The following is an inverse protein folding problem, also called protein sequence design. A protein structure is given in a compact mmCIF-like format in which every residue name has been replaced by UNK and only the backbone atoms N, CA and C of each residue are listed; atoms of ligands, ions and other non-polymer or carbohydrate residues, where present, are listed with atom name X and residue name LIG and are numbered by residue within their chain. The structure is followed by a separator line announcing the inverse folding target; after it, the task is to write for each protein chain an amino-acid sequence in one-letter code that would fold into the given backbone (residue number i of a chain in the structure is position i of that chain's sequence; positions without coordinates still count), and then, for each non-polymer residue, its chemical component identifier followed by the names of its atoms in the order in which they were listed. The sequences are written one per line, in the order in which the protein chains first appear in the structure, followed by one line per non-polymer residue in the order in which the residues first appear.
data_IF_428765691618
#
_entry.id   IF_428765691618
#
_cell.length_a   1.000
_cell.length_b   1.000
_cell.length_c   1.000
_cell.angle_alpha   90.00
_cell.angle_beta   90.00
_cell.angle_gamma   90.00
#
_symmetry.space_group_name_H-M   'P 1'
#
loop_
_entity.id
_entity.type
_entity.pdbx_description
1 polymer ?
#
# COMPACT_ATOMS: atom_id res chain seq x y z
N UNK A 1 -18.43 -13.69 1.09
CA UNK A 1 -19.26 -14.31 0.23
C UNK A 1 -20.80 -15.13 0.61
N UNK A 2 -20.89 -15.22 1.92
CA UNK A 2 -21.76 -16.02 2.32
C UNK A 2 -23.29 -15.10 2.50
N UNK A 3 -22.90 -13.68 3.30
CA UNK A 3 -23.79 -12.56 3.37
C UNK A 3 -24.29 -11.76 2.28
N UNK A 4 -23.02 -11.88 1.63
CA UNK A 4 -23.34 -10.73 -0.16
C UNK A 4 -23.99 -11.68 -0.66
N UNK A 5 -25.22 -12.06 -1.18
CA UNK A 5 -25.13 -13.16 -2.67
C UNK A 5 -25.08 -11.88 -4.27
N UNK A 6 -24.55 -12.71 -5.05
CA UNK A 6 -24.35 -12.45 -6.57
C UNK A 6 -25.61 -11.64 -6.92
N UNK A 7 -25.80 -10.05 -7.21
CA UNK A 7 -27.07 -9.22 -8.14
C UNK A 7 -27.91 -9.32 -6.66
N UNK A 8 -27.68 -9.30 -5.82
CA UNK A 8 -28.69 -8.49 -4.11
C UNK A 8 -27.81 -6.82 -4.43
N UNK A 9 -29.02 -6.16 -4.01
CA UNK A 9 -29.19 -4.89 -3.88
C UNK A 9 -27.58 -4.37 -3.12
N UNK A 10 -27.05 -5.66 -1.70
CA UNK A 10 -26.21 -4.85 -0.94
C UNK A 10 -24.81 -5.07 -2.24
N UNK A 11 -24.61 -6.07 -2.68
CA UNK A 11 -23.94 -6.68 -4.33
C UNK A 11 -23.51 -5.69 -5.02
N UNK A 12 -24.57 -5.20 -5.50
CA UNK A 12 -24.97 -3.92 -6.59
C UNK A 12 -24.22 -3.34 -5.93
N UNK A 13 -24.77 -2.16 -4.96
CA UNK A 13 -23.55 -1.01 -3.73
C UNK A 13 -22.04 -1.45 -4.10
N UNK A 14 -21.74 -3.08 -3.46
CA UNK A 14 -20.53 -3.10 -3.00
C UNK A 14 -19.70 -2.93 -4.35
N UNK A 15 -20.05 -3.59 -5.17
CA UNK A 15 -19.74 -3.51 -7.20
C UNK A 15 -19.03 -2.13 -7.51
N UNK A 16 -20.27 -1.61 -7.11
CA UNK A 16 -20.60 0.22 -7.19
C UNK A 16 -19.44 0.62 -6.44
N UNK A 17 -18.79 1.21 -5.09
CA UNK A 17 -18.40 1.03 -4.77
C UNK A 17 -16.69 0.33 -5.21
N UNK A 18 -16.63 -0.52 -4.90
CA UNK A 18 -15.32 -1.36 -5.41
C UNK A 18 -14.38 -1.59 -4.23
N UNK A 19 -14.09 -0.74 -3.48
CA UNK A 19 -13.54 -0.46 -1.79
C UNK A 19 -13.95 0.07 -0.97
N UNK A 20 -13.77 0.27 0.11
CA UNK A 20 -13.81 0.84 1.49
C UNK A 20 -12.92 2.14 1.28
N UNK A 21 -13.81 3.44 1.79
CA UNK A 21 -12.17 4.63 1.55
C UNK A 21 -12.09 4.88 3.05
N UNK A 22 -11.14 5.22 3.80
CA UNK A 22 -10.50 5.76 4.56
C UNK A 22 -9.76 6.56 5.08
N UNK A 23 -10.95 7.75 5.57
CA UNK A 23 -10.53 9.10 6.05
C UNK A 23 -9.59 9.09 7.16
N UNK A 24 -8.86 10.24 7.88
CA UNK A 24 -8.21 10.20 8.72
C UNK A 24 -9.24 9.82 10.28
N UNK A 25 -10.49 10.72 10.34
CA UNK A 25 -11.12 10.40 11.08
C UNK A 25 -12.34 9.19 11.45
N UNK A 26 -12.93 8.55 10.49
CA UNK A 26 -14.05 7.52 9.84
C UNK A 26 -13.59 6.74 8.35
N UNK A 27 -13.96 5.85 8.45
CA UNK A 27 -14.31 5.04 7.02
C UNK A 27 -15.89 5.33 6.19
N UNK A 28 -15.81 5.21 5.42
CA UNK A 28 -16.55 4.85 4.22
C UNK A 28 -17.01 3.53 3.88
N UNK A 29 -17.54 2.44 4.68
CA UNK A 29 -17.39 0.90 3.61
C UNK A 29 -18.08 0.55 2.73
N UNK A 30 -17.45 -0.42 2.34
CA UNK A 30 -17.64 -1.29 0.92
C UNK A 30 -19.35 -1.82 1.30
N UNK A 31 -19.37 -2.36 2.64
CA UNK A 31 -20.38 -2.99 3.01
C UNK A 31 -21.33 -2.37 3.94
N UNK A 32 -22.24 -2.81 4.67
CA UNK A 32 -23.00 -2.04 5.78
C UNK A 32 -22.42 -2.34 6.44
N UNK A 33 -22.32 -1.62 7.69
CA UNK A 33 -21.50 -1.53 9.15
C UNK A 33 -22.51 -2.81 9.89
N UNK A 34 -23.54 -2.90 9.76
CA UNK A 34 -23.95 -4.18 10.29
C UNK A 34 -23.29 -5.87 9.80
N UNK A 35 -22.97 -5.79 8.66
CA UNK A 35 -21.59 -6.79 8.16
C UNK A 35 -20.42 -6.95 8.25
N UNK A 36 -19.90 -5.34 8.29
CA UNK A 36 -18.38 -5.09 7.88
C UNK A 36 -18.00 -5.04 9.61
N UNK A 37 -18.94 -4.52 10.25
CA UNK A 37 -18.32 -3.78 11.72
C UNK A 37 -18.90 -5.14 12.70
N UNK A 38 -19.82 -6.00 12.25
CA UNK A 38 -21.17 -7.02 12.81
C UNK A 38 -20.61 -8.49 12.49
N UNK A 39 -21.43 -8.49 11.92
CA UNK A 39 -21.56 -10.20 11.47
C UNK A 39 -19.72 -11.04 10.59
N UNK A 40 -19.27 -10.20 9.88
CA UNK A 40 -18.57 -10.55 9.14
C UNK A 40 -17.09 -9.77 9.88
N UNK A 41 -17.30 -9.03 10.83
CA UNK A 41 -15.91 -8.71 11.97
C UNK A 41 -15.32 -10.15 13.05
N UNK A 42 -14.11 -10.38 12.66
CA UNK A 42 -13.71 -11.26 13.22
C UNK A 42 -13.43 -10.77 14.86
N UNK A 43 -14.40 -11.07 15.73
CA UNK A 43 -14.08 -10.36 17.43
C UNK A 43 -13.63 -11.27 17.99
N UNK A 44 -13.44 -11.22 19.35
CA UNK A 44 -12.78 -12.43 20.07
C UNK A 44 -14.19 -13.09 20.77
N UNK A 45 -14.09 -14.24 21.08
CA UNK A 45 -14.63 -14.43 21.64
C UNK A 45 -16.35 -15.51 20.85
N UNK A 46 -16.39 -14.64 19.65
CA UNK A 46 -17.69 -15.42 19.29
C UNK A 46 -17.39 -15.80 17.70
N UNK A 47 -18.10 -16.55 17.40
CA UNK A 47 -18.03 -18.14 16.00
C UNK A 47 -18.27 -16.78 15.04
N UNK A 48 -17.46 -17.25 14.22
CA UNK A 48 -17.44 -16.54 12.94
C UNK A 48 -17.13 -17.43 11.57
N UNK A 49 -17.54 -17.49 10.67
CA UNK A 49 -17.65 -18.14 9.28
C UNK A 49 -16.88 -17.27 8.43
N UNK A 50 -15.79 -18.36 7.97
CA UNK A 50 -14.73 -17.97 7.77
C UNK A 50 -14.32 -18.62 6.19
N UNK A 51 -13.35 -18.40 5.20
CA UNK A 51 -12.80 -18.98 3.86
C UNK A 51 -11.40 -19.17 4.43
N UNK A 52 -11.05 -19.86 4.65
CA UNK A 52 -9.88 -20.50 5.55
C UNK A 52 -8.72 -21.11 4.38
N UNK A 53 -7.67 -20.69 3.92
CA UNK A 53 -6.18 -20.98 3.23
C UNK A 53 -5.21 -21.72 4.47
N UNK A 54 -4.75 -22.76 4.89
CA UNK A 54 -4.14 -23.53 5.60
C UNK A 54 -2.79 -23.83 4.66
N UNK A 55 -1.43 -23.18 4.75
CA UNK A 55 -0.62 -23.47 4.20
C UNK A 55 0.39 -24.33 5.01
N UNK A 56 1.40 -25.14 4.71
CA UNK A 56 2.53 -26.10 4.89
C UNK A 56 3.27 -25.69 4.05
N UNK A 57 4.56 -25.18 5.47
CA UNK A 57 5.59 -24.19 4.26
C UNK A 57 6.87 -24.93 4.88
N UNK A 58 8.05 -25.31 4.07
CA UNK A 58 9.02 -25.94 4.32
C UNK A 58 9.94 -24.94 5.21
N UNK A 59 11.24 -25.24 5.44
CA UNK A 59 12.26 -24.02 5.97
C UNK A 59 12.87 -23.40 5.65
N UNK A 60 12.57 -23.08 3.66
CA UNK A 60 12.75 -21.84 2.84
C UNK A 60 11.65 -20.90 3.06
N UNK A 61 10.89 -21.52 3.69
CA UNK A 61 9.56 -20.51 3.28
C UNK A 61 8.71 -20.72 2.21
N UNK A 62 8.86 -22.16 1.44
CA UNK A 62 8.18 -22.14 0.10
C UNK A 62 6.87 -23.34 0.69
N UNK A 63 5.66 -23.19 0.55
CA UNK A 63 4.38 -23.53 0.41
C UNK A 63 4.54 -24.80 -0.89
N UNK A 64 4.83 -26.24 0.26
CA UNK A 64 4.91 -27.41 -0.49
C UNK A 64 3.02 -28.48 -0.47
N UNK A 65 2.48 -27.82 0.47
CA UNK A 65 1.07 -28.09 0.56
C UNK A 65 -0.24 -27.08 1.06
N UNK A 66 -1.18 -27.26 0.44
CA UNK A 66 -2.55 -26.27 0.79
C UNK A 66 -3.57 -26.55 0.96
N UNK A 67 -4.61 -26.20 1.80
CA UNK A 67 -5.99 -26.67 1.60
C UNK A 67 -6.60 -25.14 1.80
N UNK A 68 -7.41 -24.95 1.26
CA UNK A 68 -8.94 -24.20 1.51
C UNK A 68 -10.38 -24.76 1.30
N UNK A 69 -10.82 -24.30 2.88
CA UNK A 69 -12.24 -24.75 2.66
C UNK A 69 -12.86 -23.70 3.88
N UNK A 70 -14.10 -24.11 3.50
CA UNK A 70 -15.13 -22.96 5.13
C UNK A 70 -14.95 -23.53 6.18
N UNK A 71 -14.92 -22.86 6.84
CA UNK A 71 -14.57 -22.59 8.56
C UNK A 71 -15.41 -22.51 9.33
N UNK A 72 -15.48 -22.50 10.42
CA UNK A 72 -16.02 -21.62 11.64
C UNK A 72 -14.59 -21.87 12.77
N UNK A 73 -14.54 -20.26 13.11
CA UNK A 73 -13.41 -19.86 14.23
C UNK A 73 -13.91 -19.40 15.14
N UNK A 74 -12.97 -19.02 16.44
CA UNK A 74 -13.52 -18.39 17.65
C UNK A 74 -11.85 -17.49 17.98
N UNK A 75 -12.04 -16.31 17.62
CA UNK A 75 -10.96 -15.56 18.08
C UNK A 75 -10.62 -15.55 19.33
N UNK A 76 -9.08 -15.57 19.78
CA UNK A 76 -9.16 -15.61 21.44
C UNK A 76 -8.77 -14.18 21.72
N UNK A 77 -8.41 -13.59 20.87
CA UNK A 77 -8.32 -12.08 21.08
C UNK A 77 -8.56 -10.60 20.30
N UNK A 78 -8.28 -9.65 20.76
CA UNK A 78 -7.85 -8.25 19.39
C UNK A 78 -6.85 -7.97 20.46
N UNK A 79 -5.94 -7.88 19.26
CA UNK A 79 -4.38 -7.36 19.59
C UNK A 79 -4.31 -6.17 18.53
N UNK A 80 -3.56 -5.08 19.10
CA UNK A 80 -3.27 -3.99 18.33
C UNK A 80 -1.91 -3.83 18.00
N UNK A 81 -1.34 -3.06 16.99
CA UNK A 81 -0.27 -3.52 16.22
C UNK A 81 0.95 -3.03 16.89
N UNK A 82 0.31 -1.62 17.89
CA UNK A 82 1.67 -0.87 18.80
C UNK A 82 2.18 -1.67 19.97
N UNK A 83 1.56 -2.53 20.41
CA UNK A 83 1.39 -3.63 21.55
C UNK A 83 1.70 -4.98 21.34
N UNK A 84 1.61 -5.12 20.15
CA UNK A 84 2.09 -6.46 19.25
C UNK A 84 3.81 -5.83 19.37
N UNK A 85 4.04 -4.90 18.87
CA UNK A 85 5.51 -4.48 18.09
C UNK A 85 5.89 -4.09 19.28
N UNK A 86 6.08 -3.32 20.75
CA UNK A 86 6.05 -3.13 21.91
C UNK A 86 7.10 -4.22 21.88
N UNK A 87 5.57 -5.89 22.30
CA UNK A 87 5.83 -6.76 22.53
C UNK A 87 7.67 -7.57 21.80
N UNK A 88 7.04 -7.44 20.68
CA UNK A 88 8.16 -8.25 19.76
C UNK A 88 9.89 -7.43 19.65
N UNK A 89 9.49 -6.20 19.45
CA UNK A 89 10.69 -5.25 19.10
C UNK A 89 11.66 -4.63 20.60
N UNK A 90 10.64 -4.40 21.75
CA UNK A 90 11.06 -4.19 22.99
C UNK A 90 11.29 -4.84 24.01
N UNK A 91 10.52 -6.30 24.21
CA UNK A 91 10.57 -6.58 25.04
C UNK A 91 9.19 -6.86 26.41
N UNK A 92 8.48 -5.57 26.39
CA UNK A 92 7.96 -4.93 27.18
C UNK A 92 6.50 -6.12 27.03
N UNK A 93 5.94 -6.14 28.68
CA UNK A 93 4.94 -7.07 28.73
C UNK A 93 3.40 -5.98 28.05
N UNK A 94 3.43 -6.04 27.31
CA UNK A 94 2.14 -5.22 26.83
C UNK A 94 0.87 -6.57 26.54
N UNK A 95 1.45 -7.64 26.76
CA UNK A 95 0.20 -8.95 26.35
C UNK A 95 0.51 -9.91 27.42
N UNK A 96 -0.63 -9.64 28.04
CA UNK A 96 -0.67 -10.83 29.19
C UNK A 96 -0.94 -12.19 29.13
N UNK A 97 -1.15 -12.59 28.12
CA UNK A 97 -1.47 -13.93 28.09
C UNK A 97 -0.56 -14.67 27.49
N UNK A 98 0.03 -15.83 28.42
CA UNK A 98 1.61 -16.64 27.90
C UNK A 98 1.47 -17.06 26.28
N UNK A 99 0.29 -17.87 26.41
CA UNK A 99 0.18 -18.64 25.41
C UNK A 99 0.16 -17.84 24.00
N UNK A 100 -0.80 -16.31 23.75
CA UNK A 100 -0.82 -15.54 22.80
C UNK A 100 0.66 -14.90 22.56
N UNK A 101 1.58 -14.68 23.61
CA UNK A 101 2.83 -14.17 23.59
C UNK A 101 3.70 -15.33 22.54
N UNK A 102 4.05 -17.05 23.28
CA UNK A 102 4.13 -18.01 22.27
C UNK A 102 3.66 -18.18 20.79
N UNK A 103 2.77 -17.63 20.46
CA UNK A 103 2.13 -17.80 19.07
C UNK A 103 2.65 -16.51 18.44
N UNK A 104 2.93 -14.96 19.30
CA UNK A 104 3.33 -14.37 18.41
C UNK A 104 4.73 -14.49 18.04
N UNK A 105 5.87 -14.85 18.83
CA UNK A 105 7.37 -15.44 18.57
C UNK A 105 7.28 -16.17 17.98
N UNK A 106 6.39 -17.21 17.51
CA UNK A 106 6.67 -17.88 16.18
C UNK A 106 6.03 -17.29 14.97
N UNK A 107 5.13 -16.44 15.41
CA UNK A 107 4.77 -15.47 13.78
C UNK A 107 5.74 -14.65 13.72
N UNK A 108 6.20 -14.24 14.28
CA UNK A 108 7.85 -13.51 14.05
C UNK A 108 9.11 -14.34 13.36
N UNK A 109 9.49 -15.17 14.20
CA UNK A 109 9.89 -16.55 13.40
C UNK A 109 9.88 -16.74 11.92
N UNK A 110 8.14 -17.19 11.76
CA UNK A 110 7.75 -17.43 9.82
C UNK A 110 8.10 -16.15 9.18
N UNK A 111 7.68 -14.83 9.50
CA UNK A 111 7.58 -13.47 9.17
C UNK A 111 8.87 -13.01 8.83
N UNK A 112 9.98 -14.07 9.08
CA UNK A 112 11.60 -13.53 8.93
C UNK A 112 11.81 -14.92 7.92
N UNK A 113 11.66 -15.66 7.99
CA UNK A 113 11.24 -16.71 7.12
C UNK A 113 10.71 -16.36 5.61
N UNK A 114 9.47 -16.14 5.76
CA UNK A 114 8.66 -15.43 4.19
C UNK A 114 9.44 -13.79 3.56
N UNK A 115 10.20 -13.17 4.97
CA UNK A 115 10.86 -11.90 4.30
C UNK A 115 12.33 -12.64 3.06
N UNK A 116 12.91 -13.60 3.99
CA UNK A 116 14.04 -14.19 3.29
C UNK A 116 13.85 -14.48 2.17
N UNK A 117 12.57 -15.31 2.02
CA UNK A 117 11.78 -15.71 1.03
C UNK A 117 11.70 -14.75 -0.43
N UNK A 118 11.00 -13.91 0.21
CA UNK A 118 10.97 -12.72 -1.04
C UNK A 118 12.08 -11.78 -1.79
N UNK A 119 12.80 -11.90 -0.37
CA UNK A 119 14.55 -11.02 -0.82
C UNK A 119 15.41 -12.29 -1.97
N UNK A 120 15.48 -13.19 -1.55
CA UNK A 120 15.91 -13.99 -2.43
C UNK A 120 15.12 -14.01 -3.96
N UNK A 121 13.97 -14.09 -3.58
CA UNK A 121 12.93 -14.04 -5.24
C UNK A 121 13.64 -12.87 -5.97
N UNK A 122 13.49 -11.63 -5.42
CA UNK A 122 14.25 -10.28 -5.64
C UNK A 122 12.74 -9.50 -5.66
N UNK A 123 12.04 -9.71 -4.28
CA UNK A 123 10.90 -8.92 -4.37
C UNK A 123 11.59 -7.60 -4.26
N UNK A 124 10.74 -5.96 -4.43
CA UNK A 124 11.28 -4.92 -4.09
C UNK A 124 10.59 -4.23 -2.84
N UNK A 125 11.56 -4.09 -1.97
CA UNK A 125 10.77 -3.51 -0.57
C UNK A 125 11.55 -2.05 -0.18
N UNK A 126 10.59 -0.82 -0.77
CA UNK A 126 10.72 0.65 -0.14
C UNK A 126 10.32 0.92 1.19
N UNK A 127 11.39 1.38 1.52
CA UNK A 127 10.84 2.32 2.81
C UNK A 127 10.43 3.98 2.80
N UNK A 128 9.67 3.26 2.47
CA UNK A 128 8.83 4.93 3.19
C UNK A 128 8.47 5.44 4.50
N UNK A 129 8.56 5.97 4.99
CA UNK A 129 7.68 6.46 6.71
C UNK A 129 6.54 7.05 5.77
N UNK A 130 5.09 6.77 6.69
CA UNK A 130 3.94 7.32 5.79
C UNK A 130 3.47 8.36 7.56
N UNK A 131 3.08 9.25 6.60
CA UNK A 131 2.63 10.04 7.22
C UNK A 131 1.24 10.15 8.04
N UNK A 132 1.04 10.07 9.45
CA UNK A 132 -0.15 10.02 10.38
C UNK A 132 -0.36 11.26 10.85
N UNK A 133 -1.69 11.54 10.67
CA UNK A 133 -2.79 12.99 11.35
C UNK A 133 -2.79 12.29 12.80
N UNK A 134 -2.37 13.58 13.65
CA UNK A 134 -2.52 13.39 15.27
C UNK A 134 -3.55 14.62 15.62
N UNK A 135 -4.08 13.99 16.44
CA UNK A 135 -5.57 14.06 17.30
C UNK A 135 -5.44 14.23 18.44
N UNK A 136 -6.20 15.84 18.86
CA UNK A 136 -6.27 16.08 20.45
C UNK A 136 -8.37 14.92 21.00
N UNK A 137 -7.68 15.54 22.16
CA UNK A 137 -9.15 14.09 22.65
C UNK A 137 -10.43 15.13 21.91
N UNK A 138 -10.64 16.02 21.11
CA UNK A 138 -11.80 16.51 20.97
C UNK A 138 -11.74 16.24 19.22
N UNK A 139 -11.22 15.67 18.53
CA UNK A 139 -11.04 15.33 16.87
C UNK A 139 -10.11 16.05 16.21
N UNK A 140 -9.48 17.16 17.04
CA UNK A 140 -8.77 18.63 16.25
C UNK A 140 -7.35 18.12 15.48
N UNK A 141 -7.23 18.56 14.32
CA UNK A 141 -5.68 17.93 14.35
C UNK A 141 -4.71 18.68 15.21
N UNK A 142 -3.41 18.39 15.50
CA UNK A 142 -2.49 18.82 16.29
C UNK A 142 -1.07 19.03 15.66
N UNK A 143 -1.27 18.39 14.59
CA UNK A 143 0.24 17.88 13.88
C UNK A 143 -0.06 16.71 12.80
N UNK A 144 1.54 16.08 13.10
CA UNK A 144 1.65 15.07 11.61
C UNK A 144 2.97 14.24 11.97
N UNK A 145 3.07 13.15 11.91
CA UNK A 145 4.01 12.57 12.96
C UNK A 145 4.32 11.86 11.59
N UNK A 146 5.41 10.73 11.18
CA UNK A 146 6.13 10.23 10.61
C UNK A 146 6.12 8.62 11.19
N UNK A 147 5.21 7.91 10.52
CA UNK A 147 5.64 6.52 11.30
C UNK A 147 6.21 5.65 10.19
N UNK A 148 7.39 4.58 10.87
CA UNK A 148 7.95 3.55 9.89
C UNK A 148 6.83 2.30 10.04
N UNK A 149 6.88 1.59 9.58
CA UNK A 149 6.22 0.32 8.95
C UNK A 149 6.37 -1.02 10.08
N UNK A 150 6.14 -0.88 11.55
CA UNK A 150 6.28 -1.94 12.32
C UNK A 150 6.59 -3.44 12.11
N UNK A 151 7.42 -4.15 12.83
CA UNK A 151 7.28 -5.69 12.73
C UNK A 151 6.07 -6.08 12.23
N UNK A 152 4.76 -5.63 13.96
CA UNK A 152 3.52 -6.66 14.01
C UNK A 152 3.03 -6.06 12.44
N UNK A 153 2.79 -4.70 11.95
CA UNK A 153 2.35 -4.51 10.46
C UNK A 153 3.30 -5.54 9.43
N UNK A 154 4.46 -5.60 9.09
CA UNK A 154 5.68 -6.27 8.81
C UNK A 154 4.72 -7.82 8.28
N UNK A 155 4.27 -8.53 9.70
CA UNK A 155 3.88 -9.44 10.02
C UNK A 155 3.02 -10.17 9.05
N UNK A 156 2.02 -9.44 9.86
CA UNK A 156 0.35 -9.08 9.21
C UNK A 156 0.69 -8.83 7.23
N UNK A 157 1.46 -8.31 6.66
CA UNK A 157 1.66 -8.08 5.38
C UNK A 157 2.43 -9.42 5.21
N UNK A 158 3.30 -9.83 5.32
CA UNK A 158 3.67 -11.50 5.04
C UNK A 158 3.10 -12.35 4.95
N UNK A 159 2.04 -13.09 5.94
CA UNK A 159 0.99 -13.91 5.77
C UNK A 159 -0.38 -13.30 4.66
N UNK A 160 -0.56 -12.28 4.71
CA UNK A 160 -1.17 -11.54 3.38
C UNK A 160 -1.05 -12.34 2.59
N UNK A 161 0.20 -12.25 1.92
CA UNK A 161 0.98 -11.57 0.60
C UNK A 161 1.25 -13.41 0.11
N UNK A 162 1.61 -14.45 1.17
CA UNK A 162 1.68 -16.08 1.09
C UNK A 162 0.13 -16.32 0.41
N UNK A 163 -1.10 -16.29 1.50
CA UNK A 163 -1.96 -16.19 1.30
C UNK A 163 -2.95 -15.94 0.04
N UNK A 164 -2.37 -14.35 -0.34
CA UNK A 164 -3.07 -14.15 -1.58
C UNK A 164 -2.31 -14.84 -3.10
N UNK A 165 -0.76 -14.93 -2.89
CA UNK A 165 -0.06 -15.74 -3.50
C UNK A 165 -1.07 -17.26 -3.68
N UNK A 166 -1.02 -18.03 -2.82
CA UNK A 166 -1.42 -19.30 -2.90
C UNK A 166 -2.40 -19.72 -3.32
N UNK A 167 -3.78 -18.82 -3.02
CA UNK A 167 -5.26 -18.74 -3.45
C UNK A 167 -4.80 -18.23 -4.86
N UNK A 168 -4.33 -17.30 -5.63
CA UNK A 168 -3.66 -16.95 -6.81
C UNK A 168 -3.24 -18.08 -8.13
N UNK A 169 -2.23 -18.47 -7.48
CA UNK A 169 -1.58 -20.30 -7.96
C UNK A 169 -3.18 -21.31 -8.04
N UNK A 170 -3.89 -21.49 -6.95
CA UNK A 170 -4.90 -22.38 -6.89
C UNK A 170 -6.22 -21.97 -8.15
N UNK A 171 -6.50 -20.57 -8.18
CA UNK A 171 -7.15 -20.51 -8.74
C UNK A 171 -6.73 -19.97 -10.23
N UNK A 172 -5.58 -19.89 -10.67
CA UNK A 172 -5.25 -20.55 -12.25
C UNK A 172 -4.86 -21.80 -12.34
N UNK A 173 -4.47 -22.63 -11.28
CA UNK A 173 -4.73 -24.19 -11.44
C UNK A 173 -6.31 -24.97 -11.78
N UNK A 174 -6.86 -24.41 -11.01
CA UNK A 174 -8.36 -24.52 -11.15
C UNK A 174 -9.18 -23.88 -12.60
N UNK A 175 -8.66 -23.08 -13.04
CA UNK A 175 -9.71 -22.17 -14.05
C UNK A 175 -10.68 -21.39 -13.37
N UNK A 176 -10.83 -21.08 -12.37
CA UNK A 176 -11.35 -20.13 -11.36
C UNK A 176 -11.39 -19.21 -12.03
N UNK A 177 -12.82 -18.20 -11.89
CA UNK A 177 -12.91 -16.86 -12.33
C UNK A 177 -12.42 -16.02 -11.04
N UNK A 178 -11.50 -15.01 -11.56
CA UNK A 178 -10.40 -14.93 -10.26
C UNK A 178 -10.41 -13.37 -11.37
N UNK A 179 -10.19 -12.57 -10.14
CA UNK A 179 -9.41 -10.56 -10.44
C UNK A 179 -8.31 -10.73 -9.95
N UNK A 180 -7.28 -11.21 -10.86
CA UNK A 180 -5.81 -10.73 -10.49
C UNK A 180 -5.67 -9.12 -10.38
N UNK A 181 -4.53 -9.20 -9.04
CA UNK A 181 -3.44 -8.16 -9.49
C UNK A 181 -2.03 -7.94 -9.74
N UNK A 182 -2.46 -7.50 -11.11
CA UNK A 182 -1.25 -7.05 -12.20
C UNK A 182 -0.34 -6.12 -11.99
N UNK A 183 1.24 -6.56 -12.09
CA UNK A 183 1.83 -4.91 -11.96
C UNK A 183 2.88 -5.43 -12.62
N UNK A 184 2.87 -4.32 -14.03
CA UNK A 184 3.68 -4.92 -14.91
C UNK A 184 5.29 -4.47 -14.55
N UNK A 185 6.36 -4.80 -15.55
CA UNK A 185 7.50 -3.89 -15.49
C UNK A 185 7.20 -2.71 -16.16
N UNK A 186 8.27 -1.32 -15.80
CA UNK A 186 8.39 -0.31 -16.05
C UNK A 186 8.42 -0.38 -17.53
N UNK A 187 8.00 0.61 -18.63
CA UNK A 187 8.20 0.78 -20.06
C UNK A 187 9.40 1.01 -20.05
N UNK A 188 10.08 1.26 -21.25
CA UNK A 188 11.53 0.76 -22.06
C UNK A 188 12.28 2.67 -21.79
N UNK A 189 10.66 3.46 -22.02
CA UNK A 189 11.24 4.95 -21.97
C UNK A 189 11.33 5.37 -20.46
N UNK A 190 10.59 5.00 -19.80
CA UNK A 190 10.66 5.03 -18.25
C UNK A 190 12.72 4.25 -17.81
N UNK A 191 12.76 3.26 -18.12
CA UNK A 191 14.07 2.39 -17.87
C UNK A 191 15.00 3.46 -18.61
N UNK A 192 14.78 3.90 -20.15
CA UNK A 192 16.05 4.85 -20.43
C UNK A 192 16.29 5.91 -19.22
N UNK A 193 14.98 6.37 -19.11
CA UNK A 193 15.21 7.84 -17.84
C UNK A 193 16.14 7.47 -16.43
N UNK A 194 15.01 6.26 -16.10
CA UNK A 194 16.19 5.42 -14.71
C UNK A 194 17.71 5.67 -15.27
N UNK A 195 18.30 5.16 -16.00
CA UNK A 195 19.42 4.20 -16.08
C UNK A 195 20.09 5.90 -16.62
N UNK A 196 19.82 6.76 -17.48
CA UNK A 196 20.43 8.29 -17.29
C UNK A 196 20.86 9.03 -15.61
N UNK A 197 19.71 8.85 -14.77
CA UNK A 197 19.66 9.36 -13.32
C UNK A 197 20.28 8.51 -12.37
N UNK A 198 20.45 7.22 -12.53
CA UNK A 198 21.56 6.20 -11.91
C UNK A 198 22.89 6.12 -12.34
N UNK A 199 23.41 6.76 -13.24
CA UNK A 199 24.67 6.87 -13.90
C UNK A 199 25.01 8.10 -13.17
N UNK A 200 24.50 8.74 -12.90
CA UNK A 200 24.60 10.48 -11.85
C UNK A 200 24.80 10.16 -10.97
N UNK A 201 24.54 9.09 -10.13
CA UNK A 201 24.78 8.90 -8.88
C UNK A 201 25.91 7.85 -8.58
N UNK A 202 26.76 7.51 -9.57
CA UNK A 202 27.59 6.36 -9.79
C UNK A 202 27.05 4.95 -9.74
N UNK A 203 26.15 4.60 -9.31
CA UNK A 203 25.20 3.23 -10.03
C UNK A 203 25.86 2.99 -11.89
N UNK A 204 26.32 1.98 -11.98
CA UNK A 204 26.31 1.87 -13.18
C UNK A 204 25.39 0.64 -13.97
N UNK A 205 24.41 1.29 -14.50
CA UNK A 205 23.42 0.09 -15.11
C UNK A 205 23.62 -0.80 -16.08
N UNK A 206 25.10 -1.24 -16.38
CA UNK A 206 25.01 -2.22 -17.39
C UNK A 206 25.65 -3.39 -16.60
N UNK A 207 25.85 -2.82 -14.98
CA UNK A 207 26.39 -4.10 -13.82
C UNK A 207 25.14 -4.69 -13.41
N UNK A 208 23.49 -4.61 -13.72
CA UNK A 208 22.85 -4.77 -12.93
C UNK A 208 21.53 -4.28 -13.91
N UNK A 209 20.95 -5.94 -14.15
CA UNK A 209 19.64 -5.93 -15.20
C UNK A 209 18.67 -5.31 -14.57
N UNK A 210 18.07 -4.13 -15.49
CA UNK A 210 16.88 -3.06 -14.83
C UNK A 210 15.33 -4.33 -15.81
N UNK A 211 15.61 -5.41 -16.30
CA UNK A 211 14.77 -5.94 -16.95
C UNK A 211 13.80 -7.13 -15.95
N UNK A 212 14.49 -6.91 -14.44
CA UNK A 212 13.82 -7.68 -13.68
C UNK A 212 13.71 -7.56 -12.05
N UNK A 213 12.88 -7.71 -10.84
CA UNK A 213 12.57 -7.42 -10.09
C UNK A 213 13.85 -7.40 -9.32
N UNK A 214 14.68 -8.80 -9.24
CA UNK A 214 15.67 -9.16 -9.06
C UNK A 214 16.64 -7.89 -8.52
N UNK A 215 17.02 -7.17 -10.18
CA UNK A 215 17.65 -6.21 -10.42
C UNK A 215 16.98 -4.80 -10.15
N UNK A 216 15.98 -4.66 -9.58
CA UNK A 216 15.60 -3.32 -9.14
C UNK A 216 15.84 -3.70 -7.44
N UNK A 217 15.64 -4.82 -6.92
CA UNK A 217 15.79 -4.91 -5.32
C UNK A 217 17.36 -4.70 -5.63
N UNK A 218 18.36 -4.89 -6.04
CA UNK A 218 19.85 -4.81 -5.77
C UNK A 218 19.95 -3.06 -6.02
N UNK A 219 19.09 -3.09 -7.03
CA UNK A 219 19.80 -1.26 -7.54
C UNK A 219 19.29 -0.70 -6.02
N UNK A 220 18.32 -1.45 -5.38
CA UNK A 220 17.38 -0.21 -4.48
C UNK A 220 18.93 -0.75 -3.15
N UNK A 221 18.86 -1.75 -2.79
CA UNK A 221 19.94 -1.89 -1.85
C UNK A 221 21.23 -1.33 -1.97
N UNK A 222 21.98 -0.79 -3.47
CA UNK A 222 23.17 -0.56 -3.57
C UNK A 222 22.53 1.47 -3.05
N UNK A 223 21.28 1.90 -3.55
CA UNK A 223 21.11 3.01 -3.21
C UNK A 223 21.29 3.68 -1.40
N UNK A 224 20.85 2.31 -0.53
CA UNK A 224 20.69 2.91 0.63
C UNK A 224 21.59 3.50 1.45
N UNK A 225 23.15 3.24 0.59
CA UNK A 225 24.44 3.57 0.99
C UNK A 225 24.33 5.25 0.83
N UNK A 226 23.77 5.62 -0.01
CA UNK A 226 23.71 6.83 -0.50
C UNK A 226 23.28 8.06 0.12
N UNK A 227 23.56 8.88 0.68
CA UNK A 227 23.19 9.88 1.21
C UNK A 227 21.60 11.07 0.48
N UNK A 228 21.39 10.61 -1.27
CA UNK A 228 20.27 10.77 -1.69
C UNK A 228 18.98 9.89 -1.50
N UNK A 229 19.58 8.77 -1.00
CA UNK A 229 18.58 7.24 -1.14
C UNK A 229 17.20 7.64 -0.93
N UNK A 230 16.60 8.91 0.33
CA UNK A 230 15.02 9.49 -0.20
C UNK A 230 14.80 9.67 -1.25
N UNK A 231 15.45 10.54 -1.85
CA UNK A 231 15.19 10.87 -3.66
C UNK A 231 15.40 9.40 -4.66
N UNK A 232 15.94 9.21 -4.72
CA UNK A 232 16.59 8.27 -5.29
C UNK A 232 15.55 7.36 -5.29
N UNK A 233 15.19 6.57 -4.11
CA UNK A 233 14.03 5.40 -4.12
C UNK A 233 12.57 6.17 -5.08
N UNK A 234 12.30 7.35 -4.58
CA UNK A 234 11.24 7.78 -4.88
C UNK A 234 11.29 8.30 -6.73
N UNK A 235 12.32 7.93 -7.39
CA UNK A 235 12.69 8.09 -8.89
C UNK A 235 12.31 6.74 -9.14
N UNK A 236 13.16 6.05 -8.29
CA UNK A 236 12.81 4.11 -8.66
C UNK A 236 11.09 3.83 -8.49
N UNK A 237 10.52 3.82 -7.85
CA UNK A 237 8.86 3.94 -7.57
C UNK A 237 8.28 4.58 -8.54
N UNK A 238 8.09 6.35 -9.04
CA UNK A 238 8.24 6.77 -10.36
C UNK A 238 8.43 5.64 -11.25
N UNK A 239 9.17 5.07 -11.83
CA UNK A 239 9.50 4.61 -12.76
C UNK A 239 8.83 3.44 -12.78
N UNK A 240 8.31 3.47 -11.83
CA UNK A 240 7.45 1.29 -11.94
C UNK A 240 5.81 2.16 -12.64
N UNK A 241 5.35 1.27 -13.05
CA UNK A 241 3.62 1.04 -13.24
C UNK A 241 2.97 1.10 -12.07
N UNK A 242 1.86 1.15 -12.57
CA UNK A 242 0.63 1.53 -11.46
C UNK A 242 0.35 -0.41 -11.10
N UNK A 243 -0.05 -1.04 -10.32
CA UNK A 243 -0.91 -2.40 -10.15
C UNK A 243 -2.38 -1.78 -10.70
N UNK A 244 -3.22 -3.04 -11.02
CA UNK A 244 -3.91 -2.66 -11.91
C UNK A 244 -4.61 -4.32 -11.57
N UNK A 245 -6.21 -4.07 -11.98
CA UNK A 245 -6.54 -5.75 -11.55
C UNK A 245 -7.10 -6.16 -13.15
N UNK A 246 -6.91 -7.16 -13.43
CA UNK A 246 -7.02 -7.54 -14.57
C UNK A 246 -8.15 -9.33 -14.55
N UNK A 247 -8.43 -9.77 -15.31
CA UNK A 247 -8.91 -11.07 -15.52
C UNK A 247 -8.04 -12.34 -15.99
N UNK A 248 -7.03 -12.03 -16.52
CA UNK A 248 -5.92 -12.88 -16.79
C UNK A 248 -4.59 -12.64 -15.72
N UNK A 249 -4.25 -13.93 -14.99
CA UNK A 249 -2.72 -13.37 -14.61
C UNK A 249 -1.72 -12.79 -15.34
N UNK A 250 -0.83 -11.50 -15.24
CA UNK A 250 -0.16 -11.27 -15.64
C UNK A 250 1.43 -10.99 -14.64
N UNK A 251 1.31 -12.01 -13.61
CA UNK A 251 2.36 -11.66 -12.08
C UNK A 251 2.25 -10.32 -11.71
N UNK A 252 3.29 -10.38 -11.02
CA UNK A 252 2.82 -8.86 -10.21
C UNK A 252 4.46 -8.23 -9.81
N UNK A 253 5.16 -7.64 -10.89
CA UNK A 253 6.49 -7.47 -10.28
C UNK A 253 7.54 -6.85 -9.36
N UNK A 254 6.87 -5.83 -8.65
CA UNK A 254 7.59 -5.28 -7.55
C UNK A 254 6.99 -5.95 -6.38
N UNK A 255 6.56 -7.22 -6.37
CA UNK A 255 6.17 -8.53 -5.65
C UNK A 255 7.04 -9.30 -6.42
N UNK A 256 8.20 -9.60 -7.19
CA UNK A 256 8.64 -10.54 -8.06
C UNK A 256 7.77 -12.12 -7.73
N UNK A 257 6.30 -11.94 -7.76
CA UNK A 257 5.24 -13.07 -7.74
C UNK A 257 4.51 -13.15 -9.27
N UNK A 258 5.00 -14.76 -9.27
CA UNK A 258 4.26 -15.39 -10.71
C UNK A 258 2.92 -15.11 -10.73
N UNK A 259 2.01 -15.34 -9.43
CA UNK A 259 0.42 -15.14 -9.13
C UNK A 259 0.20 -14.38 -8.66
N UNK A 260 -0.40 -13.36 -8.21
CA UNK A 260 -0.76 -12.53 -7.41
C UNK A 260 -2.53 -12.23 -7.33
N UNK A 261 -3.04 -12.31 -6.58
CA UNK A 261 -4.31 -12.13 -6.07
C UNK A 261 -5.12 -11.32 -4.97
N UNK A 262 -5.69 -10.64 -5.27
CA UNK A 262 -6.43 -10.10 -3.10
C UNK A 262 -7.55 -11.63 -2.89
N UNK A 263 -7.24 -12.12 -1.61
CA UNK A 263 -8.12 -12.78 -0.95
C UNK A 263 -8.82 -12.34 0.44
N UNK A 264 -7.64 -11.75 1.12
CA UNK A 264 -7.21 -11.54 2.68
C UNK A 264 -8.65 -10.83 3.07
N UNK A 265 -9.36 -9.86 2.03
CA UNK A 265 -10.11 -8.36 2.69
C UNK A 265 -11.12 -8.00 1.73
N UNK A 266 -12.29 -9.77 1.81
CA UNK A 266 -13.43 -9.44 1.19
C UNK A 266 -14.62 -8.67 1.83
N UNK A 267 -14.01 -8.00 3.05
CA UNK A 267 -14.76 -6.62 3.87
C UNK A 267 -14.53 -5.69 2.87
N UNK A 268 -13.57 -5.26 2.13
CA UNK A 268 -13.70 -3.89 2.17
C UNK A 268 -13.06 -4.27 0.82
N UNK A 269 -12.69 -5.18 -0.35
CA UNK A 269 -12.46 -5.07 -1.66
C UNK A 269 -13.44 -5.94 -2.18
N UNK A 270 -13.62 -5.07 -3.42
CA UNK A 270 -14.38 -6.17 -3.95
C UNK A 270 -14.40 -7.58 -4.96
N UNK A 271 -12.84 -7.25 -5.57
CA UNK A 271 -12.19 -8.66 -6.18
C UNK A 271 -11.68 -9.59 -4.88
N UNK A 272 -11.57 -9.38 -3.75
CA UNK A 272 -11.62 -10.36 -2.72
C UNK A 272 -13.06 -11.10 -2.92
N UNK A 273 -13.95 -10.63 -2.78
CA UNK A 273 -15.54 -10.83 -2.49
C UNK A 273 -15.89 -11.54 -3.77
N UNK A 274 -15.08 -11.66 -5.06
CA UNK A 274 -15.12 -11.99 -6.27
C UNK A 274 -14.52 -13.29 -6.01
N UNK A 275 -13.17 -13.13 -5.56
CA UNK A 275 -12.43 -14.20 -5.66
C UNK A 275 -13.23 -15.53 -4.46
N UNK A 276 -13.47 -14.81 -3.23
CA UNK A 276 -14.20 -15.81 -2.11
C UNK A 276 -15.75 -16.75 -3.11
N UNK A 277 -16.26 -16.13 -3.60
CA UNK A 277 -17.47 -16.83 -4.31
C UNK A 277 -16.94 -18.18 -5.62
N UNK A 278 -15.84 -17.52 -6.04
CA UNK A 278 -15.80 -18.64 -7.12
C UNK A 278 -14.77 -20.07 -5.87
N UNK A 279 -14.09 -19.59 -4.97
CA UNK A 279 -13.71 -20.85 -4.09
C UNK A 279 -14.78 -21.05 -3.66
N UNK A 280 -16.12 -20.60 -3.10
CA UNK A 280 -17.17 -21.18 -2.67
C UNK A 280 -17.81 -22.07 -3.57
N UNK A 281 -18.01 -21.86 -4.86
CA UNK A 281 -18.27 -22.34 -6.08
C UNK A 281 -18.08 -23.69 -6.12
N UNK A 282 -16.94 -23.74 -6.12
CA UNK A 282 -15.75 -24.69 -6.70
C UNK A 282 -15.56 -26.03 -5.36
N UNK A 283 -15.51 -25.37 -4.28
CA UNK A 283 -15.70 -26.05 -2.77
C UNK A 283 -17.42 -27.00 -3.12
N UNK A 284 -17.93 -26.25 -3.27
CA UNK A 284 -19.59 -26.79 -3.10
C UNK A 284 -19.65 -28.32 -4.58
N UNK A 285 -19.07 -27.44 -5.55
CA UNK A 285 -19.04 -28.61 -6.62
C UNK A 285 -18.53 -30.05 -6.19
N UNK A 286 -17.46 -29.66 -5.57
CA UNK A 286 -16.52 -31.04 -4.81
C UNK A 286 -17.09 -31.82 -4.17
N UNK A 287 -18.17 -30.92 -3.49
CA UNK A 287 -18.73 -31.71 -2.18
C UNK A 287 -19.63 -32.70 -2.78
N UNK A 288 -20.88 -32.06 -3.95
CA UNK A 288 -21.43 -32.72 -4.80
C UNK A 288 -21.09 -33.97 -5.34
N UNK A 289 -20.02 -34.07 -5.84
CA UNK A 289 -19.46 -34.79 -6.99
C UNK A 289 -18.86 -35.92 -6.43
N UNK A 290 -18.60 -36.01 -4.64
CA UNK A 290 -18.24 -37.01 -3.36
C UNK A 290 -19.90 -37.86 -3.36
N UNK A 291 -20.56 -37.02 -3.26
CA UNK A 291 -22.08 -37.67 -2.44
C UNK A 291 -23.01 -38.31 -4.20
N UNK A 292 -22.37 -37.80 -5.18
CA UNK A 292 -23.24 -38.33 -6.44
C UNK A 292 -22.53 -39.11 -7.68
N UNK A 293 -22.47 -40.76 -7.09
CA UNK A 293 -22.28 -41.62 -8.33
C UNK A 293 -23.02 -41.20 -9.50
N UNK A 294 -22.69 -40.45 -10.50
CA UNK A 294 -23.82 -40.22 -11.81
C UNK A 294 -24.71 -39.16 -11.54
N UNK A 295 -23.90 -37.98 -12.26
CA UNK A 295 -24.73 -37.37 -13.06
C UNK A 295 -23.95 -36.50 -14.25
N UNK A 296 -23.72 -36.75 -15.56
CA UNK A 296 -23.28 -35.85 -16.57
C UNK A 296 -23.76 -34.28 -16.29
N UNK A 297 -24.13 -33.72 -15.24
CA UNK A 297 -24.12 -32.46 -15.77
C UNK A 297 -23.15 -31.47 -16.59
N UNK A 298 -23.16 -31.12 -17.69
CA UNK A 298 -22.39 -30.04 -18.30
C UNK A 298 -22.45 -28.87 -17.24
N UNK A 299 -21.54 -28.65 -17.04
CA UNK A 299 -21.05 -27.56 -16.06
C UNK A 299 -20.89 -26.77 -16.61
N UNK A 300 -22.12 -25.58 -16.68
CA UNK A 300 -22.09 -24.09 -17.35
C UNK A 300 -20.50 -23.71 -16.57
N UNK A 301 -20.02 -23.16 -17.38
CA UNK A 301 -18.85 -22.36 -17.31
C UNK A 301 -19.29 -21.00 -16.02
N UNK A 302 -18.48 -20.98 -14.98
CA UNK A 302 -19.07 -19.56 -14.41
C UNK A 302 -18.71 -18.66 -14.76
N UNK A 303 -19.56 -17.85 -14.54
CA UNK A 303 -19.87 -16.28 -15.14
C UNK A 303 -18.36 -15.58 -15.34
N UNK A 304 -18.23 -15.23 -16.64
CA UNK A 304 -16.88 -14.75 -16.99
C UNK A 304 -16.44 -13.20 -16.44
N UNK A 305 -15.89 -13.31 -15.78
CA UNK A 305 -15.53 -12.03 -15.06
C UNK A 305 -14.99 -11.12 -16.14
N UNK A 306 -16.24 -10.05 -16.05
CA UNK A 306 -15.94 -8.32 -17.16
C UNK A 306 -14.67 -8.27 -17.23
N UNK A 307 -14.17 -7.86 -17.76
CA UNK A 307 -13.00 -6.74 -18.49
C UNK A 307 -13.41 -5.46 -17.86
N UNK A 308 -14.57 -5.27 -18.02
CA UNK A 308 -15.25 -3.94 -17.31
C UNK A 308 -15.59 -3.43 -16.07
N UNK A 309 -15.53 -4.68 -15.36
CA UNK A 309 -15.25 -5.01 -13.55
C UNK A 309 -14.27 -4.57 -12.78
N UNK A 310 -12.69 -5.26 -13.68
CA UNK A 310 -11.70 -5.30 -13.62
C UNK A 310 -10.86 -3.71 -13.28
N UNK A 311 -11.17 -2.98 -14.79
CA UNK A 311 -10.96 -1.74 -14.85
C UNK A 311 -11.73 -0.94 -13.36
N UNK A 312 -13.22 -1.19 -13.47
CA UNK A 312 -13.72 0.05 -12.56
C UNK A 312 -13.40 -0.50 -11.40
N UNK A 313 -12.90 -1.84 -10.46
CA UNK A 313 -12.17 -1.85 -9.39
C UNK A 313 -10.79 -0.95 -9.00
N UNK A 314 -10.19 -1.23 -10.19
CA UNK A 314 -8.79 -0.22 -10.44
C UNK A 314 -8.87 1.30 -10.45
N UNK A 315 -10.51 1.63 -11.01
CA UNK A 315 -10.79 3.07 -11.16
C UNK A 315 -11.19 3.49 -9.85
N UNK A 316 -11.93 2.89 -9.47
CA UNK A 316 -12.50 3.06 -7.64
C UNK A 316 -11.74 2.79 -6.74
N UNK A 317 -10.18 2.05 -6.38
CA UNK A 317 -9.14 2.19 -5.89
C UNK A 317 -8.52 3.64 -6.09
N UNK A 318 -8.25 4.03 -7.09
CA UNK A 318 -7.41 5.24 -7.37
C UNK A 318 -8.26 6.49 -6.71
N UNK A 319 -9.60 6.33 -7.51
CA UNK A 319 -10.76 7.61 -6.51
C UNK A 319 -10.82 7.04 -5.21
N UNK A 320 -10.56 6.13 -4.34
CA UNK A 320 -10.73 6.20 -2.91
C UNK A 320 -9.31 6.65 -2.26
N UNK A 321 -8.20 6.71 -2.56
CA UNK A 321 -6.96 6.88 -3.00
C UNK A 321 -6.77 8.38 -2.86
N UNK A 322 -7.30 8.81 -4.07
CA UNK A 322 -7.91 10.46 -4.34
C UNK A 322 -8.27 11.21 -2.97
N UNK A 323 -9.35 10.13 -2.55
CA UNK A 323 -10.60 11.08 -1.64
C UNK A 323 -9.45 11.15 -0.63
N UNK A 324 -9.04 10.03 0.09
CA UNK A 324 -7.96 10.20 1.60
C UNK A 324 -7.35 10.95 1.03
N UNK A 325 -6.29 11.16 0.51
CA UNK A 325 -5.00 12.06 0.15
C UNK A 325 -5.86 13.83 0.44
N UNK A 326 -6.96 13.94 -0.28
CA UNK A 326 -7.02 15.02 -0.47
C UNK A 326 -8.39 15.39 0.92
N UNK A 327 -8.52 14.57 1.90
CA UNK A 327 -8.96 14.78 3.14
C UNK A 327 -7.84 15.61 4.26
N UNK A 328 -6.32 14.61 3.93
CA UNK A 328 -5.62 14.78 4.70
C UNK A 328 -5.37 16.26 4.29
N UNK A 329 -5.15 16.49 2.87
CA UNK A 329 -4.85 18.17 2.34
C UNK A 329 -5.93 18.95 3.31
N UNK A 330 -7.19 18.52 3.15
CA UNK A 330 -8.14 19.59 3.97
C UNK A 330 -7.86 20.03 5.53
N UNK A 331 -7.72 18.95 6.19
CA UNK A 331 -7.60 18.95 7.33
C UNK A 331 -6.10 20.05 7.65
N UNK A 332 -4.73 19.66 6.88
CA UNK A 332 -3.42 20.49 7.01
C UNK A 332 -3.62 21.99 6.38
N UNK A 333 -4.84 22.33 5.50
CA UNK A 333 -5.65 23.51 5.54
C UNK A 333 -6.47 24.05 6.94
N UNK A 334 -7.26 23.28 7.39
CA UNK A 334 -7.72 23.82 8.52
C UNK A 334 -6.82 24.42 9.73
N UNK A 335 -5.93 23.09 9.59
CA UNK A 335 -4.50 23.16 10.73
C UNK A 335 -3.87 24.42 10.61
N UNK A 336 -3.55 24.87 9.35
CA UNK A 336 -3.00 25.77 9.46
C UNK A 336 -3.54 27.39 9.32
N UNK A 337 -4.80 27.44 9.01
CA UNK A 337 -6.02 28.80 8.89
C UNK A 337 -5.31 29.44 10.04
N UNK A 338 -5.39 28.97 11.19
CA UNK A 338 -4.92 29.98 12.45
C UNK A 338 -3.49 30.79 12.44
N UNK A 339 -2.78 29.82 11.41
CA UNK A 339 -1.30 30.33 11.41
C UNK A 339 -1.20 31.54 10.33
N UNK A 340 -1.85 31.95 10.26
CA UNK A 340 -1.54 32.65 8.69
C UNK A 340 -0.74 34.18 9.19
N UNK A 341 0.38 34.55 8.34
CA UNK A 341 1.07 35.52 9.12
C UNK A 341 2.53 35.10 9.71
N UNK A 342 2.66 33.40 10.01
CA UNK A 342 3.29 33.20 10.70
C UNK A 342 4.28 32.10 9.83
N UNK A 343 6.02 32.77 9.96
CA UNK A 343 7.22 32.60 10.01
C UNK A 343 7.63 30.55 10.05
N UNK A 344 7.86 29.77 8.76
CA UNK A 344 7.86 28.35 9.08
C UNK A 344 9.24 28.30 8.53
N UNK A 345 10.24 27.36 9.37
CA UNK A 345 11.20 27.25 9.09
C UNK A 345 11.12 25.63 8.24
N UNK A 346 11.77 25.69 7.04
CA UNK A 346 11.09 24.52 6.05
C UNK A 346 12.41 23.61 5.62
N UNK A 347 12.50 22.18 5.28
CA UNK A 347 13.07 21.25 5.02
C UNK A 347 12.19 20.68 3.27
N UNK A 348 13.49 21.21 2.08
CA UNK A 348 12.86 19.91 0.75
C UNK A 348 13.07 18.86 1.09
N UNK A 349 12.11 17.64 1.28
CA UNK A 349 11.75 16.55 0.87
C UNK A 349 11.64 16.04 -0.78
N UNK A 350 11.04 16.89 -1.48
CA UNK A 350 11.14 16.34 -2.83
C UNK A 350 11.05 17.95 -3.67
N UNK A 351 11.40 17.44 -5.52
CA UNK A 351 11.68 18.67 -6.55
C UNK A 351 11.30 17.96 -7.54
N UNK A 352 10.70 18.60 -8.28
CA UNK A 352 10.22 18.62 -9.84
C UNK A 352 10.14 19.97 -10.52
N UNK A 353 10.07 19.72 -11.64
CA UNK A 353 10.18 21.12 -12.74
C UNK A 353 8.79 22.35 -12.80
N UNK A 354 7.90 22.14 -11.34
CA UNK A 354 7.11 23.15 -11.30
C UNK A 354 7.14 23.22 -10.00
N UNK A 355 7.39 22.45 -8.59
CA UNK A 355 7.20 22.97 -7.28
C UNK A 355 8.46 22.02 -6.53
N UNK A 356 8.35 22.48 -5.38
CA UNK A 356 9.27 22.08 -4.08
C UNK A 356 8.39 21.41 -3.21
N UNK A 357 8.65 20.21 -3.11
CA UNK A 357 7.69 19.71 -1.77
C UNK A 357 8.87 20.33 -0.23
N UNK A 358 8.13 20.63 0.65
CA UNK A 358 8.67 20.75 1.77
C UNK A 358 7.84 20.48 2.87
N UNK A 359 8.71 20.21 4.24
CA UNK A 359 8.44 19.87 5.39
C UNK A 359 8.45 21.28 6.45
N UNK A 360 7.32 21.60 6.53
CA UNK A 360 7.12 22.55 7.71
C UNK A 360 7.55 22.14 9.22
N UNK A 361 8.68 22.76 9.51
CA UNK A 361 8.24 22.37 10.77
C UNK A 361 8.21 23.60 12.05
N UNK A 362 7.56 23.15 13.48
CA UNK A 362 7.64 21.66 14.01
C UNK A 362 6.98 20.44 13.44
N UNK A 363 6.22 21.17 12.89
CA UNK A 363 4.53 20.18 12.54
C UNK A 363 5.22 19.03 11.69
N UNK A 364 5.86 18.49 11.03
CA UNK A 364 6.41 17.41 10.19
C UNK A 364 5.29 17.32 8.79
N UNK A 365 4.86 18.70 8.87
CA UNK A 365 3.53 18.84 7.47
C UNK A 365 4.18 19.09 6.16
N UNK A 366 3.91 18.21 5.23
CA UNK A 366 4.68 18.37 4.28
C UNK A 366 3.53 19.47 2.99
N UNK A 367 3.87 20.45 2.11
CA UNK A 367 3.37 20.89 1.28
C UNK A 367 3.85 21.14 0.04
N UNK A 368 3.00 21.54 -0.95
CA UNK A 368 3.76 21.69 -2.51
C UNK A 368 3.73 23.12 -2.43
N UNK A 369 5.22 23.60 -2.84
CA UNK A 369 5.29 25.04 -3.10
C UNK A 369 5.93 25.32 -4.41
N UNK A 370 5.08 26.02 -5.27
CA UNK A 370 5.30 26.33 -6.74
C UNK A 370 6.59 27.09 -6.68
N UNK A 371 7.67 26.67 -7.88
CA UNK A 371 8.80 27.09 -7.66
C UNK A 371 9.04 28.88 -8.05
N UNK A 372 7.62 29.15 -8.18
CA UNK A 372 7.41 30.84 -8.40
C UNK A 372 7.28 31.43 -7.10
N UNK A 373 7.15 30.70 -6.42
CA UNK A 373 7.22 31.18 -4.98
C UNK A 373 8.65 31.75 -4.69
N UNK A 374 9.90 30.97 -5.49
CA UNK A 374 11.36 31.18 -4.82
C UNK A 374 11.56 32.60 -6.01
N UNK A 375 11.30 33.42 -5.54
CA UNK A 375 11.29 34.84 -6.29
C UNK A 375 12.55 35.21 -6.07
N UNK A 376 14.09 34.59 -5.88
CA UNK A 376 15.11 35.24 -5.86
C UNK A 376 15.74 34.83 -6.63
N UNK A 377 15.50 33.47 -7.69
CA UNK A 377 15.86 33.76 -9.03
C UNK A 377 14.90 32.74 -10.10
N UNK A 378 15.00 32.34 -11.20
CA UNK A 378 14.37 31.79 -11.70
C UNK A 378 14.96 30.11 -11.76
N UNK A 379 14.49 29.10 -11.53
CA UNK A 379 14.57 28.47 -11.20
C UNK A 379 14.71 26.96 -12.28
N UNK A 380 15.72 26.36 -12.48
CA UNK A 380 15.12 25.02 -13.53
C UNK A 380 15.75 23.45 -13.04
N UNK A 381 15.11 22.59 -13.13
CA UNK A 381 15.40 21.10 -12.80
C UNK A 381 16.00 20.67 -13.50
N UNK A 382 16.84 19.61 -12.62
CA UNK A 382 17.80 19.29 -13.76
C UNK A 382 17.21 17.79 -13.09
N UNK A 383 16.31 16.99 -14.05
CA UNK A 383 16.07 15.58 -13.72
C UNK A 383 16.87 14.55 -13.81
N UNK A 384 17.99 14.60 -14.48
CA UNK A 384 19.31 13.39 -14.05
C UNK A 384 19.90 13.70 -12.98
N UNK A 385 20.22 15.00 -12.10
CA UNK A 385 20.95 15.26 -11.11
C UNK A 385 20.18 15.61 -9.71
N UNK A 386 18.62 15.97 -10.27
CA UNK A 386 17.45 15.73 -9.40
C UNK A 386 17.80 16.89 -8.22
N UNK A 387 18.25 18.39 -9.14
CA UNK A 387 18.27 19.58 -8.23
C UNK A 387 18.39 20.79 -9.04
N UNK A 388 17.16 21.45 -8.90
CA UNK A 388 17.23 22.96 -9.38
C UNK A 388 18.72 24.18 -8.75
N UNK A 389 18.66 24.20 -10.49
CA UNK A 389 19.63 25.52 -10.55
C UNK A 389 19.29 26.69 -11.52
N UNK A 390 19.78 27.86 -10.58
CA UNK A 390 19.32 29.20 -10.19
C UNK A 390 19.93 29.85 -11.91
N UNK A 391 18.94 30.34 -12.74
CA UNK A 391 19.53 31.02 -14.20
C UNK A 391 20.14 32.34 -13.47
N UNK A 392 20.28 32.82 -12.47
CA UNK A 392 21.06 34.43 -12.61
C UNK A 392 22.17 34.40 -11.56
N UNK A 393 21.89 33.46 -10.28
CA UNK A 393 22.98 33.52 -9.41
C UNK A 393 23.69 31.77 -8.95
N UNK A 394 23.35 31.26 -10.01
CA UNK A 394 23.56 29.68 -10.31
C UNK A 394 23.48 28.73 -9.23
N UNK A 395 22.45 28.99 -7.90
CA UNK A 395 22.27 28.58 -6.80
C UNK A 395 22.11 26.98 -7.26
N UNK A 396 22.35 25.97 -6.86
CA UNK A 396 21.90 25.19 -6.85
C UNK A 396 21.23 24.43 -5.57
N UNK A 397 19.66 24.01 -5.56
CA UNK A 397 18.93 23.55 -4.67
C UNK A 397 18.53 22.08 -4.91
N UNK A 398 18.94 21.60 -3.48
CA UNK A 398 18.72 20.17 -3.48
C UNK A 398 17.69 19.65 -2.39
N UNK A 399 17.73 18.64 -2.42
CA UNK A 399 17.12 17.80 -1.29
C UNK A 399 17.64 17.66 0.07
N UNK A 400 17.09 17.98 1.03
CA UNK A 400 17.11 18.42 2.68
C UNK A 400 17.91 20.11 2.80
N UNK A 401 17.70 20.93 1.85
CA UNK A 401 18.51 22.45 2.33
C UNK A 401 16.90 22.59 2.91
N UNK A 402 17.54 23.79 3.76
CA UNK A 402 16.37 24.03 4.30
C UNK A 402 15.87 26.16 3.62
N UNK A 403 14.93 26.14 4.29
CA UNK A 403 14.64 27.85 3.79
C UNK A 403 13.12 27.84 4.89
N UNK A 404 12.70 29.19 5.00
CA UNK A 404 12.42 29.79 5.56
C UNK A 404 10.80 30.37 4.78
N UNK A 405 9.92 29.81 5.01
CA UNK A 405 8.50 30.44 4.56
C UNK A 405 7.30 31.12 5.10
N UNK A 406 6.63 32.34 5.03
CA UNK A 406 6.08 32.88 5.47
C UNK A 406 4.49 32.38 5.15
N UNK A 407 3.48 32.16 5.65
CA UNK A 407 2.06 31.54 5.46
C UNK A 407 1.47 32.94 4.84
N UNK A 408 0.87 32.84 4.23
CA UNK A 408 0.20 34.34 3.48
C UNK A 408 -1.14 34.16 3.35
N UNK A 409 -1.60 32.78 2.98
CA UNK A 409 -2.79 32.29 2.95
C UNK A 409 -3.75 31.38 2.75
N UNK A 410 -4.59 30.47 3.34
CA UNK A 410 -5.23 29.35 3.34
C UNK A 410 -6.50 29.46 2.81
N UNK A 411 -6.44 28.62 1.76
CA UNK A 411 -8.07 28.44 1.22
C UNK A 411 -8.65 26.96 1.60
N UNK A 412 -9.42 26.78 2.40
CA UNK A 412 -9.94 25.77 2.85
C UNK A 412 -10.31 25.21 1.91
N UNK A 413 -11.75 25.37 1.06
CA UNK A 413 -12.32 24.91 0.15
C UNK A 413 -11.68 24.91 -1.25
N UNK A 414 -10.44 25.27 -1.51
CA UNK A 414 -9.82 24.88 -2.51
C UNK A 414 -8.52 24.11 -2.15
N UNK A 415 -8.46 24.39 -1.11
CA UNK A 415 -7.44 23.29 -0.61
C UNK A 415 -5.58 23.90 -1.16
N UNK A 416 -5.78 24.83 -0.73
CA UNK A 416 -4.34 25.93 -1.23
C UNK A 416 -3.79 26.36 -0.02
N UNK A 417 -2.62 26.23 0.12
CA UNK A 417 -2.00 26.65 0.75
C UNK A 417 -1.01 27.84 0.15
N UNK A 418 -0.96 29.29 0.15
CA UNK A 418 0.62 30.07 -0.59
C UNK A 418 1.42 30.57 0.60
N UNK A 419 2.20 30.28 0.39
CA UNK A 419 3.44 30.80 0.99
C UNK A 419 4.57 31.95 0.33
N UNK A 420 4.96 32.81 1.22
CA UNK A 420 6.15 34.00 0.71
C UNK A 420 7.54 32.91 1.03
N UNK A 421 8.15 33.19 -0.09
CA UNK A 421 9.72 33.04 0.08
C UNK A 421 10.46 33.74 1.12
N UNK A 422 11.05 33.93 2.44
CA UNK A 422 11.72 34.97 2.77
C UNK A 422 13.17 34.44 3.20
N UNK A 423 13.69 33.13 2.84
CA UNK A 423 15.32 33.56 2.41
C UNK A 423 15.82 32.08 2.50
N UNK A 424 17.13 31.31 2.26
CA UNK A 424 17.53 30.47 2.43
C UNK A 424 18.18 30.17 3.66
N UNK A 425 17.98 29.25 4.64
CA UNK A 425 18.20 28.56 5.84
C UNK A 425 19.53 27.95 5.66
N UNK A 426 21.10 28.33 6.67
CA UNK A 426 22.12 27.73 6.39
C UNK A 426 22.23 26.30 7.11
#
# INVERSE_FOLDING_TARGET
AHYVRPDSAIDEEAKKRGTSVYFPTHAIPMLPEALSNGLCSLRPGVNRLTLTCEMQLNQDGECIDYRIYESLIKSHARLDYDAVADFLDSGKNSISNKEIQKSLKLMQELMHLLEEKRKRRGAIQFEFSESSVEFDHQNRMTGMSKKFQSSSMKMIEQFMLEANETVARHCVKRKLPALYRVHQPPSDLKLQQLKKTLAHYGVNPKTVSLSDSYGFSRILSHLKELPQFEALQVVLLRSMALAVYQTRNGGHFGLAAEFYTHFTSPIRRYPDLMVHRALKKELSSRNQKKSSRKRNIKQKHGEEIDRELALKCSQQERNAEKAELQSVDLMKCVFLEPHIGVDFQSIIRSLDSRQIRVELEPHTLEWNVPLETLNDDRYFFDQERLYLSGRRQGRLIRIGQRLKLKLIRVDVLQRNIDFDFEGWLN
#
